data_IF_992169643984
#
_entry.id   IF_992169643984
#
_cell.length_a   1.000
_cell.length_b   1.000
_cell.length_c   1.000
_cell.angle_alpha   90.00
_cell.angle_beta   90.00
_cell.angle_gamma   90.00
#
_symmetry.space_group_name_H-M   'P 1'
#
loop_
_entity.id
_entity.type
_entity.pdbx_description
1 polymer ?
#
# COMPACT_ATOMS: atom_id res chain seq x y z
N UNK A 1 -12.03 -22.32 34.00
CA UNK A 1 -12.74 -21.28 33.17
C UNK A 1 -11.57 -20.75 32.33
N UNK A 2 -12.29 -20.60 31.02
CA UNK A 2 -11.03 -20.78 30.03
C UNK A 2 -10.35 -19.35 29.68
N UNK A 3 -9.17 -19.54 29.46
CA UNK A 3 -8.03 -18.98 29.09
C UNK A 3 -8.68 -17.11 28.44
N UNK A 4 -8.19 -16.24 29.38
CA UNK A 4 -7.83 -15.05 28.79
C UNK A 4 -6.47 -15.09 28.50
N UNK A 5 -6.29 -16.14 26.95
CA UNK A 5 -5.10 -15.72 26.41
C UNK A 5 -4.87 -13.81 26.21
N UNK A 6 -3.95 -13.54 26.62
CA UNK A 6 -4.06 -11.83 26.85
C UNK A 6 -3.12 -11.65 25.23
N UNK A 7 -4.20 -10.93 24.92
CA UNK A 7 -3.97 -10.72 23.54
C UNK A 7 -3.29 -9.96 23.53
N UNK A 8 -1.91 -9.37 23.63
CA UNK A 8 -0.87 -8.81 23.81
C UNK A 8 -0.45 -7.99 22.11
N UNK A 9 -1.08 -7.21 22.24
CA UNK A 9 -0.30 -5.65 20.84
C UNK A 9 0.72 -6.04 20.81
N UNK A 10 1.45 -6.60 19.91
CA UNK A 10 2.54 -6.53 19.55
C UNK A 10 3.25 -5.68 18.62
N UNK A 11 3.73 -4.34 19.51
CA UNK A 11 4.00 -3.13 18.41
C UNK A 11 4.95 -3.23 17.83
N UNK A 12 5.93 -4.14 17.79
CA UNK A 12 7.36 -3.91 16.98
C UNK A 12 6.90 -4.86 15.45
N UNK A 13 6.35 -6.23 15.69
CA UNK A 13 5.61 -6.66 14.46
C UNK A 13 4.64 -6.16 14.00
N UNK A 14 4.15 -5.33 14.25
CA UNK A 14 2.95 -4.48 13.47
C UNK A 14 3.49 -3.12 13.28
N UNK A 15 4.93 -2.62 13.67
CA UNK A 15 5.53 -1.49 12.85
C UNK A 15 6.29 -2.15 11.61
N UNK A 16 6.95 -3.26 11.98
CA UNK A 16 8.16 -3.98 10.48
C UNK A 16 6.83 -3.89 9.68
N UNK A 17 5.46 -4.95 9.67
CA UNK A 17 4.84 -5.11 8.67
C UNK A 17 4.09 -3.65 8.00
N UNK A 18 4.35 -2.56 8.60
CA UNK A 18 4.14 -1.23 8.34
C UNK A 18 5.22 -0.66 7.46
N UNK A 19 6.38 -0.73 7.60
CA UNK A 19 7.30 -0.44 6.85
C UNK A 19 7.42 -1.69 5.71
N UNK A 20 7.08 -2.63 5.55
CA UNK A 20 6.81 -3.14 4.45
C UNK A 20 5.84 -3.12 3.26
N UNK A 21 4.21 -2.86 3.93
CA UNK A 21 3.59 -1.84 3.58
C UNK A 21 3.76 -0.91 2.89
N UNK A 22 5.03 0.08 3.31
CA UNK A 22 5.28 1.18 2.68
C UNK A 22 6.54 1.09 1.51
N UNK A 23 7.00 0.34 1.55
CA UNK A 23 7.71 -0.28 0.43
C UNK A 23 7.09 -0.88 -0.41
N UNK A 24 6.29 -2.10 -0.26
CA UNK A 24 5.36 -2.26 -1.53
C UNK A 24 4.65 -1.31 -2.09
N UNK A 25 4.08 0.12 -1.33
CA UNK A 25 3.31 1.00 -2.02
C UNK A 25 4.68 1.94 -3.08
N UNK A 26 5.27 1.90 -2.78
CA UNK A 26 6.69 2.41 -3.49
C UNK A 26 7.15 1.55 -4.62
N UNK A 27 7.26 0.49 -4.25
CA UNK A 27 7.47 -0.48 -5.51
C UNK A 27 6.59 -0.66 -6.60
N UNK A 28 5.13 -0.75 -5.88
CA UNK A 28 4.13 -0.17 -7.06
C UNK A 28 4.13 0.53 -8.19
N UNK A 29 4.41 1.85 -7.43
CA UNK A 29 4.46 3.30 -8.08
C UNK A 29 5.70 3.17 -9.07
N UNK A 30 7.23 2.54 -8.56
CA UNK A 30 7.96 2.29 -9.73
C UNK A 30 7.24 1.27 -10.86
N UNK A 31 6.90 0.24 -10.47
CA UNK A 31 6.32 -0.59 -11.57
C UNK A 31 5.47 0.05 -12.46
N UNK A 32 4.40 1.28 -11.76
CA UNK A 32 3.45 1.32 -13.14
C UNK A 32 4.66 2.65 -13.60
N UNK A 33 5.23 3.28 -13.58
CA UNK A 33 6.57 4.44 -14.10
C UNK A 33 7.01 3.82 -15.38
N UNK A 34 7.71 2.21 -14.91
CA UNK A 34 8.93 1.52 -16.21
C UNK A 34 7.26 0.59 -17.18
N UNK A 35 6.14 0.87 -16.15
CA UNK A 35 4.56 0.16 -17.42
C UNK A 35 4.71 1.19 -18.09
N UNK A 36 4.49 2.26 -17.77
CA UNK A 36 4.49 3.51 -18.83
C UNK A 36 5.28 3.57 -19.73
N UNK A 37 6.53 3.61 -19.47
CA UNK A 37 7.88 4.07 -20.08
C UNK A 37 7.82 2.43 -21.34
N UNK A 38 7.74 1.09 -20.76
CA UNK A 38 7.53 0.62 -21.71
C UNK A 38 6.55 0.49 -22.72
N UNK A 39 5.36 0.83 -22.16
CA UNK A 39 3.95 1.60 -23.23
C UNK A 39 4.55 2.40 -24.41
N UNK A 40 5.07 3.62 -23.92
CA UNK A 40 5.64 4.76 -24.68
C UNK A 40 6.94 3.85 -25.99
N UNK A 41 7.59 3.53 -25.49
CA UNK A 41 8.63 3.00 -26.64
C UNK A 41 7.98 1.82 -27.27
N UNK A 42 6.76 1.21 -26.98
CA UNK A 42 6.19 0.11 -28.30
C UNK A 42 4.97 0.85 -28.75
N UNK A 43 4.67 1.85 -28.55
CA UNK A 43 3.83 2.99 -29.29
C UNK A 43 4.41 3.96 -29.87
N UNK A 44 5.67 4.52 -30.21
CA UNK A 44 6.63 4.98 -30.96
C UNK A 44 7.34 4.32 -31.94
N UNK A 45 7.62 3.28 -31.17
CA UNK A 45 8.62 2.21 -32.30
C UNK A 45 7.89 1.03 -33.27
N UNK A 46 6.80 0.24 -32.76
CA UNK A 46 6.59 -0.60 -33.66
C UNK A 46 4.79 -0.55 -33.76
N UNK A 47 4.54 0.69 -33.29
CA UNK A 47 2.09 0.22 -33.60
C UNK A 47 2.15 1.26 -34.35
N UNK A 48 1.71 1.59 -35.94
CA UNK A 48 0.90 2.64 -36.21
C UNK A 48 -0.36 2.61 -36.52
N UNK A 49 -1.73 3.09 -36.90
CA UNK A 49 -2.48 2.74 -37.24
C UNK A 49 -3.66 2.48 -35.98
N UNK A 50 -4.21 1.52 -36.27
CA UNK A 50 -5.75 0.77 -35.71
C UNK A 50 -4.70 -0.10 -34.40
N UNK A 51 -3.64 -0.46 -34.52
CA UNK A 51 -3.00 -1.35 -33.94
C UNK A 51 -2.19 -0.12 -32.23
N UNK A 52 -1.80 0.68 -32.71
CA UNK A 52 -1.66 2.31 -31.89
C UNK A 52 -3.12 2.37 -30.76
N UNK A 53 -4.17 2.69 -31.32
CA UNK A 53 -5.55 3.05 -30.51
C UNK A 53 -5.54 1.93 -29.65
N UNK A 54 -5.95 0.65 -30.18
CA UNK A 54 -5.93 -0.50 -28.85
C UNK A 54 -4.86 -0.42 -28.12
N UNK A 55 -3.54 -0.67 -28.29
CA UNK A 55 -2.41 -0.50 -27.38
C UNK A 55 -2.58 0.82 -26.27
N UNK A 56 -3.40 1.69 -26.67
CA UNK A 56 -3.11 3.09 -25.99
C UNK A 56 -4.55 3.14 -25.03
N UNK A 57 -5.48 2.25 -25.55
CA UNK A 57 -6.59 1.97 -24.71
C UNK A 57 -6.10 0.76 -23.42
N UNK A 58 -5.26 -0.13 -23.83
CA UNK A 58 -4.46 -1.40 -22.76
C UNK A 58 -3.69 -0.79 -21.61
N UNK A 59 -3.01 0.57 -22.03
CA UNK A 59 -2.51 0.89 -21.65
C UNK A 59 -2.94 1.84 -20.59
N UNK A 60 -4.11 2.81 -20.65
CA UNK A 60 -4.81 3.45 -20.18
C UNK A 60 -5.79 2.74 -18.85
N UNK A 61 -6.36 0.98 -19.52
CA UNK A 61 -6.94 0.39 -18.31
C UNK A 61 -5.66 -0.33 -17.85
N UNK A 62 -4.37 -0.77 -17.82
CA UNK A 62 -3.35 -1.16 -16.75
C UNK A 62 -3.17 0.01 -16.04
N UNK A 63 -2.62 1.27 -16.78
CA UNK A 63 -2.61 2.74 -15.58
C UNK A 63 -3.75 2.67 -14.54
N UNK A 64 -5.33 2.73 -14.62
CA UNK A 64 -6.20 2.60 -13.91
C UNK A 64 -6.21 1.79 -13.08
N UNK A 65 -5.68 0.37 -13.11
CA UNK A 65 -5.56 -0.81 -12.16
C UNK A 65 -4.88 -0.33 -11.15
N UNK A 66 -3.27 -0.06 -11.80
CA UNK A 66 -2.49 0.48 -10.87
C UNK A 66 -2.87 1.49 -9.60
N UNK A 67 -3.24 2.67 -10.57
CA UNK A 67 -4.15 3.95 -9.64
C UNK A 67 -4.74 3.18 -8.94
N UNK A 68 -6.01 2.02 -8.73
CA UNK A 68 -6.81 1.92 -7.74
C UNK A 68 -5.87 0.50 -6.66
N UNK A 69 -4.71 0.79 -7.34
CA UNK A 69 -4.20 -0.95 -6.11
C UNK A 69 -2.80 0.19 -5.42
N UNK A 70 -2.64 0.93 -5.75
CA UNK A 70 -1.74 2.16 -5.20
C UNK A 70 -2.76 2.95 -4.37
N UNK A 71 -3.77 3.21 -4.62
CA UNK A 71 -4.65 4.08 -3.91
C UNK A 71 -5.35 2.62 -2.62
N UNK A 72 -5.43 1.79 -2.39
CA UNK A 72 -5.70 0.79 -2.01
C UNK A 72 -4.60 0.80 -0.63
N UNK A 73 -3.76 0.64 -1.44
CA UNK A 73 -2.17 0.07 -0.49
C UNK A 73 -2.13 1.57 0.29
N UNK A 74 -2.12 3.15 -0.06
CA UNK A 74 -1.78 3.78 0.70
C UNK A 74 -3.20 4.25 1.64
N UNK A 75 -4.46 3.56 1.46
CA UNK A 75 -5.41 3.93 2.05
C UNK A 75 -5.22 2.29 3.53
N UNK A 76 -5.12 1.49 3.60
CA UNK A 76 -4.65 0.50 4.06
C UNK A 76 -3.37 1.05 4.71
N UNK A 77 -2.09 1.45 4.81
CA UNK A 77 -1.49 1.71 5.21
C UNK A 77 -1.32 2.93 6.27
N UNK A 78 -2.45 4.21 5.67
CA UNK A 78 -3.12 5.27 6.36
C UNK A 78 -3.62 4.55 8.03
N UNK A 79 -5.03 3.84 7.55
CA UNK A 79 -5.42 3.31 8.63
C UNK A 79 -4.88 2.43 9.41
N UNK A 80 -4.03 1.39 9.22
CA UNK A 80 -2.86 0.76 10.05
C UNK A 80 -2.18 1.19 10.77
N UNK A 81 -1.58 2.85 10.33
CA UNK A 81 -0.67 3.44 10.99
C UNK A 81 -1.52 4.12 12.18
N UNK A 82 -2.64 5.00 11.86
CA UNK A 82 -3.66 5.27 12.78
C UNK A 82 -3.97 4.37 13.70
N UNK A 83 -4.15 3.14 13.10
CA UNK A 83 -4.54 2.05 14.51
C UNK A 83 -3.50 1.78 15.80
N UNK A 84 -2.31 1.97 14.96
CA UNK A 84 -0.97 1.63 15.95
C UNK A 84 -0.97 2.85 16.29
N UNK A 85 -0.81 3.95 15.79
CA UNK A 85 -0.69 5.07 17.37
C UNK A 85 -2.06 5.14 17.91
N UNK A 86 -2.91 4.81 17.97
CA UNK A 86 -4.01 4.73 19.02
C UNK A 86 -4.31 4.16 20.04
N UNK A 87 -3.44 2.67 19.64
CA UNK A 87 -3.48 1.46 20.54
C UNK A 87 -1.82 1.82 21.19
N UNK A 88 -0.90 2.37 21.03
CA UNK A 88 0.09 2.69 21.58
C UNK A 88 -0.26 4.21 22.29
N UNK A 89 -1.09 4.94 22.49
CA UNK A 89 -1.41 5.93 23.05
C UNK A 89 -2.19 5.66 24.20
N UNK A 90 -3.15 4.48 23.96
CA UNK A 90 -4.12 3.74 24.93
C UNK A 90 -3.03 3.20 25.96
N UNK A 91 -1.77 2.05 25.44
CA UNK A 91 -1.10 1.82 26.27
C UNK A 91 -0.38 2.47 27.31
N UNK A 92 0.20 3.83 26.89
CA UNK A 92 0.75 5.16 27.54
C UNK A 92 -0.07 5.57 28.71
N UNK A 93 -1.22 5.27 28.57
CA UNK A 93 -2.58 5.97 29.22
C UNK A 93 -2.76 5.11 30.10
N UNK A 94 -2.91 4.01 30.03
CA UNK A 94 -3.45 2.77 30.91
C UNK A 94 -1.99 2.55 31.73
N UNK A 95 -0.81 2.09 31.71
CA UNK A 95 0.23 2.48 32.26
C UNK A 95 0.21 3.40 32.95
N UNK A 96 0.34 5.28 32.52
CA UNK A 96 0.19 5.91 33.68
C UNK A 96 -1.19 6.06 34.98
N UNK A 97 -1.84 5.16 34.71
CA UNK A 97 -2.78 5.49 35.19
C UNK A 97 -2.93 4.41 36.14
N UNK A 98 -1.66 3.48 35.94
CA UNK A 98 -1.39 2.17 36.99
C UNK A 98 -0.45 2.31 37.60
N UNK A 99 0.29 3.98 37.32
CA UNK A 99 0.77 4.05 38.05
C UNK A 99 1.01 5.37 39.19
N UNK A 100 0.26 5.66 38.95
CA UNK A 100 -0.38 7.05 39.69
C UNK A 100 -1.55 6.13 41.16
#
# INVERSE_FOLDING_TARGET
MANNDEIKYEFDTNREILDVIQRATHDAEEMRTQVDKLFQVLVEEAYHGQGAEAMQSRRQDISTRMDSIISDLHHTHAQAVAQHDYVQQLDQRQAANILG
#
